data_IF_794986102729
#
_entry.id   IF_794986102729
#
_cell.length_a   1.000
_cell.length_b   1.000
_cell.length_c   1.000
_cell.angle_alpha   90.00
_cell.angle_beta   90.00
_cell.angle_gamma   90.00
#
_symmetry.space_group_name_H-M   'P 1'
#
loop_
_entity.id
_entity.type
_entity.pdbx_description
1 polymer ?
#
# COMPACT_ATOMS: atom_id res chain seq x y z
N UNK A 1 18.13 -33.54 6.55
CA UNK A 1 18.61 -33.08 7.41
C UNK A 1 18.07 -31.18 7.18
N UNK A 2 17.59 -29.97 7.23
CA UNK A 2 16.91 -28.93 7.35
C UNK A 2 18.13 -28.72 9.17
N UNK A 3 18.83 -27.88 9.04
CA UNK A 3 19.81 -27.59 10.20
C UNK A 3 18.24 -26.44 11.07
N UNK A 4 18.18 -26.57 12.32
CA UNK A 4 16.84 -25.88 13.21
C UNK A 4 17.07 -24.30 13.16
N UNK A 5 18.52 -24.02 13.08
CA UNK A 5 18.67 -22.75 12.57
C UNK A 5 17.82 -21.55 11.10
N UNK A 6 17.76 -22.50 10.00
CA UNK A 6 17.57 -21.70 8.84
C UNK A 6 15.93 -22.27 9.13
N UNK A 7 14.67 -22.79 9.95
CA UNK A 7 13.64 -22.81 9.94
C UNK A 7 13.09 -21.62 10.95
N UNK A 8 13.84 -21.44 12.08
CA UNK A 8 13.59 -20.49 12.67
C UNK A 8 13.56 -18.88 12.02
N UNK A 9 15.17 -19.13 11.77
CA UNK A 9 15.09 -17.86 10.53
C UNK A 9 14.08 -17.32 9.52
N UNK A 10 13.88 -18.35 8.97
CA UNK A 10 12.54 -18.15 8.17
C UNK A 10 11.68 -17.62 8.41
N UNK A 11 11.06 -18.48 9.69
CA UNK A 11 10.17 -17.92 10.39
C UNK A 11 9.81 -16.93 10.88
N UNK A 12 11.26 -16.32 11.57
CA UNK A 12 10.96 -14.81 11.65
C UNK A 12 10.96 -13.81 10.72
N UNK A 13 11.49 -14.05 9.63
CA UNK A 13 11.25 -13.21 8.33
C UNK A 13 9.60 -13.20 7.91
N UNK A 14 9.23 -14.57 7.77
CA UNK A 14 7.65 -14.63 7.45
C UNK A 14 6.78 -13.57 8.03
N UNK A 15 7.10 -14.04 9.58
CA UNK A 15 6.48 -13.11 10.28
C UNK A 15 6.53 -11.67 10.32
N UNK A 16 7.97 -11.29 10.35
CA UNK A 16 7.78 -10.01 10.25
C UNK A 16 7.48 -9.19 8.45
N UNK A 17 7.30 -9.66 7.38
CA UNK A 17 6.47 -9.65 6.08
C UNK A 17 5.06 -9.65 6.57
N UNK A 18 4.41 -10.83 7.32
CA UNK A 18 2.59 -10.64 7.77
C UNK A 18 2.51 -9.36 8.37
N UNK A 19 3.42 -8.83 9.26
CA UNK A 19 3.49 -7.83 9.98
C UNK A 19 3.21 -6.70 9.39
N UNK A 20 4.22 -6.25 7.73
CA UNK A 20 4.39 -5.16 7.22
C UNK A 20 3.19 -5.50 6.27
N UNK A 21 2.26 -6.32 5.92
CA UNK A 21 1.42 -6.62 5.29
C UNK A 21 -0.04 -6.14 6.13
N UNK A 22 -0.05 -6.49 7.31
CA UNK A 22 -1.34 -6.07 8.26
C UNK A 22 -1.09 -4.40 8.16
N UNK A 23 0.38 -3.55 8.21
CA UNK A 23 0.42 -2.21 8.49
C UNK A 23 0.17 -1.80 6.68
N UNK A 24 0.36 -2.50 6.02
CA UNK A 24 0.35 -2.19 3.92
C UNK A 24 -1.66 -2.04 4.31
N UNK A 25 -2.44 -3.20 4.83
CA UNK A 25 -4.02 -3.60 4.63
C UNK A 25 -4.62 -2.52 5.52
N UNK A 26 -3.84 -1.97 6.68
CA UNK A 26 -4.55 -0.64 7.04
C UNK A 26 -4.55 0.66 6.41
N UNK A 27 -2.90 1.09 6.05
CA UNK A 27 -3.00 1.93 5.36
C UNK A 27 -3.86 2.18 3.65
N UNK A 28 -4.67 1.44 3.13
CA UNK A 28 -5.43 0.82 2.06
C UNK A 28 -6.37 1.17 2.13
N UNK A 29 -7.03 0.68 3.66
CA UNK A 29 -8.33 1.45 4.25
C UNK A 29 -8.44 2.91 4.55
N UNK A 30 -7.32 3.04 4.71
CA UNK A 30 -6.81 4.83 5.34
C UNK A 30 -7.03 5.87 4.22
N UNK A 31 -6.36 5.43 3.14
CA UNK A 31 -6.31 5.68 2.09
C UNK A 31 -7.94 5.82 1.35
N UNK A 32 -8.64 4.92 1.27
CA UNK A 32 -10.04 4.25 0.68
C UNK A 32 -10.89 5.21 1.40
N UNK A 33 -10.47 5.19 3.08
CA UNK A 33 -11.58 6.31 3.66
C UNK A 33 -11.48 7.40 3.59
N UNK A 34 -10.55 8.16 2.78
CA UNK A 34 -9.87 9.39 2.97
C UNK A 34 -10.44 9.76 1.27
N UNK A 35 -10.67 9.33 0.74
CA UNK A 35 -11.37 9.01 -1.01
C UNK A 35 -12.43 9.37 -1.12
N UNK A 36 -13.19 8.33 0.49
CA UNK A 36 -14.73 8.73 0.29
C UNK A 36 -15.28 9.75 1.24
N UNK A 37 -14.33 10.39 1.80
CA UNK A 37 -14.74 11.49 2.64
C UNK A 37 -14.09 12.76 1.82
N UNK A 38 -13.38 12.84 0.68
CA UNK A 38 -12.83 13.77 -0.34
C UNK A 38 -11.78 14.35 -0.16
N UNK A 39 -11.31 13.91 0.94
CA UNK A 39 -10.03 14.25 1.95
C UNK A 39 -8.54 13.74 0.29
N UNK A 40 -8.67 14.39 -0.77
CA UNK A 40 -7.94 13.81 -1.89
C UNK A 40 -6.26 13.84 -1.08
N UNK A 41 -6.29 15.02 -0.92
CA UNK A 41 -4.50 15.05 -0.42
C UNK A 41 -3.88 14.01 0.38
N UNK A 42 -4.70 13.58 1.57
CA UNK A 42 -4.53 12.78 2.22
C UNK A 42 -4.46 11.10 1.98
N UNK A 43 -5.19 11.25 1.04
CA UNK A 43 -5.41 10.11 0.29
C UNK A 43 -3.56 9.49 -0.28
N UNK A 44 -3.90 10.76 -1.32
CA UNK A 44 -2.45 10.83 -1.90
C UNK A 44 -1.05 10.35 -1.38
N UNK A 45 -0.95 11.31 -0.16
CA UNK A 45 -0.16 10.89 0.88
C UNK A 45 0.41 9.91 1.41
N UNK A 46 -1.13 8.77 1.68
CA UNK A 46 -1.26 7.45 2.05
C UNK A 46 -0.85 6.07 0.63
N UNK A 47 -1.52 6.82 -0.69
CA UNK A 47 -0.94 6.21 -1.46
C UNK A 47 0.43 5.84 -1.56
N UNK A 48 1.36 7.86 -1.14
CA UNK A 48 2.57 7.44 -1.44
C UNK A 48 3.47 6.55 -1.04
N UNK A 49 2.97 6.50 0.87
CA UNK A 49 4.04 5.62 1.82
C UNK A 49 3.42 4.15 1.35
N UNK A 50 2.18 3.83 0.90
CA UNK A 50 1.81 2.04 0.64
C UNK A 50 2.75 2.12 -0.76
N UNK A 51 3.34 2.68 -1.57
CA UNK A 51 4.09 2.49 -2.87
C UNK A 51 5.44 2.19 -2.43
N UNK A 52 5.91 3.22 -1.72
CA UNK A 52 7.47 2.93 -1.01
C UNK A 52 7.38 1.77 -0.33
N UNK A 53 6.33 1.46 0.80
CA UNK A 53 6.63 -0.13 1.11
C UNK A 53 6.61 -1.40 0.47
N UNK A 54 5.60 -1.34 -0.34
CA UNK A 54 5.24 -2.34 -1.45
C UNK A 54 6.50 -2.34 -2.38
N UNK A 55 7.31 -1.25 -2.99
CA UNK A 55 8.40 -1.54 -3.84
C UNK A 55 9.62 -1.98 -2.88
N UNK A 56 9.65 -1.65 -1.52
CA UNK A 56 10.72 -2.48 -0.59
C UNK A 56 10.10 -4.05 -0.69
N UNK A 57 9.08 -4.47 -0.42
CA UNK A 57 8.62 -5.53 -0.54
C UNK A 57 8.39 -6.64 -1.55
N UNK A 58 8.96 -5.71 -2.55
CA UNK A 58 8.78 -6.12 -4.57
C UNK A 58 7.64 -6.67 -4.62
N UNK A 59 6.31 -6.01 -4.01
CA UNK A 59 4.81 -6.59 -4.28
C UNK A 59 4.25 -6.04 -5.41
N UNK A 60 5.08 -5.85 -6.62
CA UNK A 60 4.49 -5.14 -7.36
C UNK A 60 2.89 -4.75 -8.16
N UNK A 61 2.70 -6.12 -7.96
CA UNK A 61 1.15 -6.38 -8.36
C UNK A 61 -0.20 -5.77 -7.32
N UNK A 62 0.68 -5.48 -6.05
CA UNK A 62 -0.40 -4.53 -4.89
C UNK A 62 0.25 -2.61 -5.58
N UNK A 63 1.71 -2.64 -6.19
CA UNK A 63 1.73 -1.43 -6.42
C UNK A 63 0.90 -0.81 -7.84
N UNK A 64 0.41 -1.84 -8.85
CA UNK A 64 -0.28 -1.22 -10.04
C UNK A 64 -1.72 -0.74 -9.53
N UNK A 65 -2.48 -1.83 -8.61
CA UNK A 65 -3.75 -1.14 -8.14
C UNK A 65 -3.14 0.55 -7.21
N UNK A 66 -2.42 0.41 -6.21
CA UNK A 66 -2.54 1.30 -6.37
C UNK A 66 -2.16 3.33 -7.02
N UNK A 67 -1.33 2.58 -8.25
CA UNK A 67 -0.99 3.63 -9.27
C UNK A 67 -2.17 3.70 -9.95
N UNK A 68 -2.98 2.94 -9.88
CA UNK A 68 -4.42 2.63 -10.59
C UNK A 68 -5.20 3.80 -10.03
N UNK A 69 -5.22 3.55 -9.02
CA UNK A 69 -6.07 4.69 -7.97
C UNK A 69 -5.58 6.25 -8.01
N UNK A 70 -4.47 6.42 -7.77
CA UNK A 70 -3.87 7.68 -8.11
C UNK A 70 -4.02 8.16 -9.70
N UNK A 71 -4.38 7.05 -10.53
CA UNK A 71 -4.35 7.86 -12.24
C UNK A 71 -5.52 8.47 -12.27
N UNK A 72 -6.48 7.45 -11.52
CA UNK A 72 -7.93 7.65 -11.04
C UNK A 72 -8.26 8.96 -10.38
N UNK A 73 -7.60 9.28 -9.21
CA UNK A 73 -8.04 10.04 -8.41
C UNK A 73 -7.64 11.65 -9.05
N UNK A 74 -6.30 11.74 -10.09
CA UNK A 74 -5.85 12.73 -10.45
C UNK A 74 -7.11 13.28 -11.72
N UNK A 75 -7.46 12.02 -12.52
CA UNK A 75 -8.40 12.65 -13.62
C UNK A 75 -9.94 13.09 -13.05
N UNK A 76 -10.32 12.82 -11.71
CA UNK A 76 -11.75 12.97 -11.47
C UNK A 76 -11.32 14.49 -10.88
N UNK A 77 -10.45 14.38 -10.12
CA UNK A 77 -10.14 15.81 -9.27
C UNK A 77 -9.62 16.87 -10.58
N UNK A 78 -8.91 16.37 -11.44
CA UNK A 78 -8.89 17.88 -12.26
C UNK A 78 -10.27 18.54 -13.11
N UNK A 79 -11.08 17.08 -13.36
CA UNK A 79 -12.42 17.47 -14.07
C UNK A 79 -13.57 18.09 -13.44
N UNK A 80 -13.13 18.26 -12.33
CA UNK A 80 -13.79 18.59 -10.76
C UNK A 80 -14.07 20.47 -11.06
N UNK A 81 -12.66 20.45 -11.25
CA UNK A 81 -12.31 22.10 -10.82
C UNK A 81 -13.01 22.97 -12.26
N UNK A 82 -13.52 22.14 -13.51
CA UNK A 82 -13.89 23.12 -14.85
C UNK A 82 -15.14 23.53 -14.86
N UNK A 83 -15.52 23.53 -13.94
CA UNK A 83 -17.41 23.70 -13.73
C UNK A 83 -17.30 25.62 -12.82
#
# INVERSE_FOLDING_TARGET
MTHPVYAEGAACLTEQEEKILQVVDLYEKAAMQAIRIGNFQQAIELLEILTNILTKMERYDRINRLVLCRILLKLFNEDSIAV
#
